data_IF_742564559828
#
_entry.id   IF_742564559828
#
_cell.length_a   1.000
_cell.length_b   1.000
_cell.length_c   1.000
_cell.angle_alpha   90.00
_cell.angle_beta   90.00
_cell.angle_gamma   90.00
#
_symmetry.space_group_name_H-M   'P 1'
#
loop_
_entity.id
_entity.type
_entity.pdbx_description
1 polymer ?
#
# COMPACT_ATOMS: atom_id res chain seq x y z
N UNK A 1 67.03 4.73 58.90
CA UNK A 1 65.76 3.48 59.05
C UNK A 1 65.08 3.68 57.61
N UNK A 2 65.46 3.15 55.95
CA UNK A 2 64.81 3.19 54.99
C UNK A 2 63.27 1.93 55.15
N UNK A 3 62.20 2.60 54.86
CA UNK A 3 61.63 1.24 54.61
C UNK A 3 61.21 1.31 52.65
N UNK A 4 61.47 0.55 52.60
CA UNK A 4 61.48 -0.34 51.13
C UNK A 4 59.38 -0.67 51.19
N UNK A 5 58.92 0.10 50.06
CA UNK A 5 57.70 -0.28 49.56
C UNK A 5 57.94 -1.25 48.62
N UNK A 6 58.16 -2.46 48.00
CA UNK A 6 57.66 -3.35 47.23
C UNK A 6 56.42 -2.77 46.20
N UNK A 7 55.42 -2.66 45.36
CA UNK A 7 54.98 -2.09 44.46
C UNK A 7 54.27 -3.54 43.56
N UNK A 8 53.64 -4.12 44.20
CA UNK A 8 52.86 -4.97 43.05
C UNK A 8 52.13 -4.72 42.11
N UNK A 9 52.68 -5.15 40.75
CA UNK A 9 51.73 -4.63 39.72
C UNK A 9 50.76 -5.58 39.14
N UNK A 10 49.51 -5.73 39.57
CA UNK A 10 48.17 -6.31 39.17
C UNK A 10 47.90 -5.83 37.94
N UNK A 11 48.33 -6.41 36.62
CA UNK A 11 47.90 -6.49 35.58
C UNK A 11 46.29 -7.30 35.33
N UNK A 12 45.71 -6.26 35.49
CA UNK A 12 43.62 -6.95 34.85
C UNK A 12 43.91 -7.06 33.48
N UNK A 13 44.14 -7.82 32.60
CA UNK A 13 43.62 -8.83 31.72
C UNK A 13 42.04 -8.48 31.80
N UNK A 14 41.16 -7.50 31.05
CA UNK A 14 39.78 -7.97 30.99
C UNK A 14 40.00 -7.90 29.48
N UNK A 15 38.92 -9.03 29.24
CA UNK A 15 38.79 -10.08 28.51
C UNK A 15 37.25 -9.60 28.14
N UNK A 16 37.43 -8.64 27.28
CA UNK A 16 36.25 -8.08 26.67
C UNK A 16 35.83 -9.26 25.81
N UNK A 17 34.72 -10.06 26.11
CA UNK A 17 33.79 -11.04 25.34
C UNK A 17 33.14 -10.42 24.69
N UNK A 18 33.37 -9.71 22.95
CA UNK A 18 33.02 -9.04 22.20
C UNK A 18 31.59 -10.02 22.21
N UNK A 19 30.36 -10.20 22.64
CA UNK A 19 29.05 -10.73 22.18
C UNK A 19 28.59 -10.46 20.88
N UNK A 20 29.07 -10.64 19.85
CA UNK A 20 28.64 -10.94 18.53
C UNK A 20 27.24 -11.06 18.50
N UNK A 21 26.45 -10.11 19.07
CA UNK A 21 25.41 -10.31 18.72
C UNK A 21 25.08 -10.57 17.13
N UNK A 22 24.46 -11.90 17.05
CA UNK A 22 23.70 -11.85 15.62
C UNK A 22 22.84 -10.78 15.40
N UNK A 23 23.39 -9.90 14.55
CA UNK A 23 22.22 -8.99 13.90
C UNK A 23 21.54 -9.69 13.39
N UNK A 24 20.26 -10.18 13.45
CA UNK A 24 19.34 -10.54 12.81
C UNK A 24 19.08 -9.43 11.59
N UNK A 25 19.35 -10.32 10.46
CA UNK A 25 19.31 -8.58 9.24
C UNK A 25 17.54 -9.19 8.50
N UNK A 26 17.00 -8.27 7.78
CA UNK A 26 16.46 -8.93 6.28
C UNK A 26 16.88 -9.33 5.23
N UNK A 27 16.67 -10.39 4.72
CA UNK A 27 16.93 -10.99 3.59
C UNK A 27 16.22 -10.45 2.40
N UNK A 28 16.67 -10.22 1.31
CA UNK A 28 16.48 -9.99 0.29
C UNK A 28 16.97 -11.10 -1.08
N UNK A 29 16.02 -11.08 -1.53
CA UNK A 29 16.85 -12.51 -2.47
C UNK A 29 16.03 -12.25 -4.10
N UNK A 30 16.39 -12.99 -5.40
CA UNK A 30 15.61 -11.99 -6.40
C UNK A 30 15.43 -13.54 -7.51
N UNK A 31 14.51 -13.71 -7.64
CA UNK A 31 13.57 -14.70 -9.05
C UNK A 31 13.16 -14.34 -9.96
N UNK A 32 12.93 -14.62 -11.34
CA UNK A 32 13.06 -14.47 -12.30
C UNK A 32 11.17 -14.71 -12.40
N UNK A 33 10.04 -13.45 -12.71
CA UNK A 33 9.33 -14.08 -12.43
C UNK A 33 8.36 -13.97 -13.87
N UNK A 34 9.38 -13.49 -14.97
CA UNK A 34 8.64 -13.72 -16.51
C UNK A 34 8.93 -12.95 -17.33
N UNK A 35 8.63 -12.39 -18.10
CA UNK A 35 8.72 -11.53 -19.37
C UNK A 35 7.19 -10.58 -20.16
N UNK A 36 7.56 -9.63 -20.01
CA UNK A 36 6.34 -8.92 -21.35
C UNK A 36 6.14 -9.28 -22.13
N UNK A 37 4.91 -9.04 -23.15
CA UNK A 37 4.70 -9.37 -24.36
C UNK A 37 5.91 -8.93 -25.30
N UNK A 38 6.52 -7.68 -24.90
CA UNK A 38 7.63 -6.95 -25.40
C UNK A 38 9.00 -7.95 -25.13
N UNK A 39 9.42 -8.89 -24.74
CA UNK A 39 11.02 -9.43 -23.88
C UNK A 39 11.19 -8.81 -22.90
N UNK A 40 10.52 -7.90 -22.16
CA UNK A 40 11.13 -7.18 -20.90
C UNK A 40 11.11 -8.18 -20.14
N UNK A 41 12.38 -8.39 -19.37
CA UNK A 41 12.26 -9.33 -18.24
C UNK A 41 11.86 -8.59 -17.29
N UNK A 42 11.06 -9.49 -15.97
CA UNK A 42 10.56 -9.00 -15.12
C UNK A 42 11.01 -10.20 -13.87
N UNK A 43 11.29 -9.49 -12.69
CA UNK A 43 11.82 -10.13 -11.64
C UNK A 43 10.82 -9.73 -10.38
N UNK A 44 10.76 -11.04 -9.51
CA UNK A 44 10.26 -11.16 -8.31
C UNK A 44 11.38 -11.62 -6.97
N UNK A 45 10.72 -10.09 -6.19
CA UNK A 45 11.97 -9.46 -4.92
C UNK A 45 11.09 -10.56 -3.88
N UNK A 46 12.09 -11.41 -3.21
CA UNK A 46 11.62 -11.76 -1.55
C UNK A 46 12.26 -11.32 -0.86
N UNK A 47 11.28 -9.78 0.02
CA UNK A 47 11.77 -9.88 1.26
C UNK A 47 11.46 -10.61 2.77
N UNK A 48 12.41 -10.80 3.50
CA UNK A 48 12.26 -11.89 5.00
C UNK A 48 13.13 -10.93 5.81
N UNK A 49 12.05 -11.20 6.91
CA UNK A 49 13.01 -10.47 7.79
C UNK A 49 12.85 -11.55 9.57
N UNK A 50 13.96 -11.66 9.97
CA UNK A 50 14.00 -12.72 11.36
C UNK A 50 12.90 -13.31 11.98
N UNK A 51 11.70 -12.54 11.58
CA UNK A 51 10.61 -12.80 12.72
C UNK A 51 9.76 -13.86 11.77
N UNK A 52 10.03 -14.46 10.57
CA UNK A 52 9.28 -15.02 9.69
C UNK A 52 8.91 -14.00 8.58
N UNK A 53 8.27 -12.71 8.92
CA UNK A 53 7.39 -12.12 8.29
C UNK A 53 8.28 -11.72 6.50
N UNK A 54 7.72 -12.05 5.62
CA UNK A 54 7.89 -12.15 3.84
C UNK A 54 7.14 -11.21 2.99
N UNK A 55 7.33 -10.26 2.86
CA UNK A 55 6.62 -9.86 1.42
C UNK A 55 7.64 -10.14 -0.17
N UNK A 56 6.67 -10.47 -0.75
CA UNK A 56 7.14 -10.65 -2.22
C UNK A 56 6.58 -9.47 -3.17
N UNK A 57 7.65 -8.96 -3.74
CA UNK A 57 7.31 -7.37 -4.70
C UNK A 57 8.25 -8.04 -6.04
N UNK A 58 7.23 -7.76 -7.32
CA UNK A 58 7.26 -7.85 -8.66
C UNK A 58 7.63 -6.33 -8.92
N UNK A 59 8.94 -5.70 -9.85
CA UNK A 59 9.19 -4.67 -10.31
C UNK A 59 8.19 -4.23 -11.77
N UNK A 60 7.14 -5.39 -12.02
CA UNK A 60 6.51 -5.03 -12.85
C UNK A 60 5.04 -4.17 -12.23
N UNK A 61 4.71 -3.27 -12.40
CA UNK A 61 3.57 -2.38 -11.20
C UNK A 61 3.99 -1.87 -10.12
N UNK A 62 5.29 -2.56 -9.13
CA UNK A 62 5.61 -2.32 -8.35
C UNK A 62 4.40 -3.48 -7.37
N UNK A 63 4.51 -4.27 -8.36
CA UNK A 63 3.15 -5.50 -7.06
C UNK A 63 3.50 -6.23 -6.00
N UNK A 64 2.95 -5.92 -4.99
CA UNK A 64 2.76 -6.68 -3.77
C UNK A 64 2.06 -8.02 -4.21
N UNK A 65 2.74 -8.92 -4.29
CA UNK A 65 2.01 -10.43 -4.62
C UNK A 65 1.87 -11.28 -3.50
N UNK A 66 2.51 -10.93 -2.49
CA UNK A 66 2.26 -11.86 -1.25
C UNK A 66 2.91 -11.01 -0.21
N UNK A 67 2.27 -11.46 0.85
CA UNK A 67 2.75 -10.81 2.10
C UNK A 67 2.30 -11.53 3.47
N UNK A 68 3.33 -12.77 4.17
CA UNK A 68 3.33 -13.62 4.66
C UNK A 68 3.70 -13.17 5.88
N UNK A 69 2.89 -12.72 7.29
CA UNK A 69 2.40 -12.48 8.19
C UNK A 69 1.99 -13.35 9.45
N UNK A 70 2.68 -13.88 10.49
CA UNK A 70 2.02 -14.65 11.59
C UNK A 70 0.56 -14.04 12.07
N UNK A 71 -0.27 -15.25 12.67
CA UNK A 71 -1.49 -15.37 13.36
C UNK A 71 -1.14 -15.25 14.61
N UNK A 72 -1.85 -15.17 16.09
CA UNK A 72 -1.70 -14.93 17.26
C UNK A 72 -1.19 -16.56 17.70
N UNK A 73 -0.52 -17.50 16.78
CA UNK A 73 -0.14 -18.74 17.13
C UNK A 73 1.52 -18.91 16.59
N UNK A 74 1.30 -17.77 15.93
CA UNK A 74 3.02 -17.49 14.91
C UNK A 74 2.51 -18.43 13.61
N UNK A 75 1.80 -18.36 13.09
CA UNK A 75 1.41 -19.21 11.99
C UNK A 75 1.34 -18.26 10.88
N UNK A 76 2.17 -18.77 10.06
CA UNK A 76 2.19 -17.34 8.56
C UNK A 76 1.31 -17.57 7.70
N UNK A 77 0.46 -16.64 7.56
CA UNK A 77 -0.59 -16.52 6.17
C UNK A 77 -0.72 -15.49 5.42
N UNK A 78 -0.75 -15.36 3.79
CA UNK A 78 -0.70 -14.35 3.13
C UNK A 78 -2.00 -13.96 2.88
N UNK A 79 -1.80 -12.72 3.36
CA UNK A 79 -2.82 -11.42 3.25
C UNK A 79 -3.30 -10.68 2.50
N UNK A 80 -3.08 -11.16 1.07
CA UNK A 80 -2.95 -9.92 0.02
C UNK A 80 -3.20 -11.01 -1.31
N UNK A 81 -4.48 -10.05 -1.48
CA UNK A 81 -5.00 -10.87 -3.15
C UNK A 81 -3.98 -10.61 -4.15
N UNK A 82 -3.85 -11.54 -5.00
CA UNK A 82 -2.92 -11.55 -6.18
C UNK A 82 -2.91 -12.70 -6.97
N UNK A 83 -2.08 -12.66 -8.05
CA UNK A 83 -1.69 -13.86 -8.71
C UNK A 83 -0.43 -14.74 -8.37
N UNK A 84 -0.36 -15.95 -9.12
CA UNK A 84 0.86 -16.98 -8.98
C UNK A 84 2.30 -16.50 -10.41
N UNK A 85 1.56 -15.92 -11.52
CA UNK A 85 2.32 -15.95 -12.60
C UNK A 85 2.10 -14.35 -13.00
N UNK A 86 3.13 -13.44 -13.82
CA UNK A 86 3.44 -12.30 -14.25
C UNK A 86 2.19 -12.68 -15.40
N UNK A 87 1.73 -13.54 -16.11
CA UNK A 87 0.62 -13.47 -17.85
C UNK A 87 -0.45 -12.95 -17.01
N UNK A 88 -1.02 -13.54 -15.60
CA UNK A 88 -2.12 -13.06 -14.99
C UNK A 88 -2.40 -11.83 -15.23
N UNK A 89 -1.45 -10.96 -14.30
CA UNK A 89 -1.44 -9.16 -14.13
C UNK A 89 -1.48 -8.25 -15.28
N UNK A 90 -0.58 -9.16 -16.20
CA UNK A 90 -0.70 -8.46 -17.45
C UNK A 90 -1.93 -8.69 -18.34
N UNK A 91 -2.38 -10.11 -18.04
CA UNK A 91 -3.99 -10.08 -18.83
C UNK A 91 -5.20 -9.15 -18.51
N UNK A 92 -5.19 -9.33 -16.97
CA UNK A 92 -6.94 -8.38 -15.98
C UNK A 92 -6.12 -8.60 -14.79
N UNK A 93 -5.77 -7.11 -14.55
CA UNK A 93 -5.56 -7.52 -13.03
C UNK A 93 -6.63 -5.86 -12.41
N UNK A 94 -7.50 -6.26 -11.39
CA UNK A 94 -8.09 -4.89 -11.01
C UNK A 94 -7.47 -4.14 -9.85
N UNK A 95 -6.12 -3.76 -10.10
CA UNK A 95 -4.81 -3.28 -9.37
C UNK A 95 -4.39 -3.64 -8.01
N UNK A 96 -4.62 -5.39 -8.09
CA UNK A 96 -4.04 -6.12 -7.28
C UNK A 96 -2.30 -5.66 -6.77
N UNK A 97 -2.18 -5.35 -5.69
CA UNK A 97 -1.10 -4.60 -4.96
C UNK A 97 -0.07 -3.95 -5.56
N UNK A 98 -0.57 -3.05 -6.77
CA UNK A 98 0.33 -2.68 -7.68
C UNK A 98 0.47 -1.13 -6.96
N UNK A 99 1.48 -0.37 -7.89
CA UNK A 99 1.54 1.20 -7.40
C UNK A 99 1.00 1.77 -8.64
N UNK A 100 -0.25 2.67 -8.25
CA UNK A 100 -0.92 3.60 -8.79
C UNK A 100 -0.62 4.92 -9.21
N UNK A 101 -0.82 5.16 -10.44
CA UNK A 101 0.25 6.77 -10.68
C UNK A 101 -0.02 6.74 -12.49
N UNK A 102 0.22 8.18 -12.86
CA UNK A 102 0.49 9.15 -12.27
C UNK A 102 -0.32 9.59 -11.12
N UNK A 103 -1.50 9.60 -11.19
CA UNK A 103 -2.33 10.23 -10.55
C UNK A 103 -3.55 9.32 -10.04
N UNK A 104 -3.41 9.01 -9.01
CA UNK A 104 -4.14 7.52 -7.74
C UNK A 104 -5.64 8.31 -7.92
N UNK A 105 -6.71 7.38 -7.89
CA UNK A 105 -7.85 7.89 -7.34
C UNK A 105 -8.62 8.28 -9.14
N UNK A 106 -9.47 9.48 -8.87
CA UNK A 106 -9.83 9.83 -10.08
C UNK A 106 -9.82 11.15 -10.26
N UNK A 107 -9.76 11.41 -11.86
CA UNK A 107 -9.75 12.88 -12.34
C UNK A 107 -11.23 12.98 -12.91
N UNK A 108 -11.96 13.98 -12.49
CA UNK A 108 -13.02 14.66 -13.63
C UNK A 108 -13.26 14.41 -14.54
N UNK A 109 -14.08 13.71 -15.27
CA UNK A 109 -14.42 14.05 -16.92
C UNK A 109 -12.73 13.89 -18.04
N UNK A 110 -11.81 13.17 -16.81
CA UNK A 110 -10.43 12.94 -17.43
C UNK A 110 -9.69 14.25 -18.21
N UNK A 111 -10.03 15.28 -17.35
CA UNK A 111 -9.40 16.31 -17.68
C UNK A 111 -9.03 17.23 -16.45
N UNK A 112 -7.67 18.12 -16.64
CA UNK A 112 -7.36 19.43 -15.48
C UNK A 112 -6.78 20.03 -15.65
N UNK A 113 -6.65 21.66 -15.18
CA UNK A 113 -5.81 22.68 -15.86
C UNK A 113 -4.59 22.90 -15.05
N UNK A 114 -3.53 23.59 -15.98
CA UNK A 114 -2.25 24.17 -15.22
C UNK A 114 -2.15 25.20 -16.06
N UNK A 115 -2.54 26.47 -15.07
CA UNK A 115 -2.79 28.04 -15.89
C UNK A 115 -3.81 27.98 -16.79
N UNK A 116 -3.63 28.28 -17.86
CA UNK A 116 -4.32 28.26 -19.02
C UNK A 116 -5.11 27.26 -19.94
N UNK A 117 -4.17 26.51 -19.64
CA UNK A 117 -4.16 24.85 -20.25
C UNK A 117 -4.52 23.94 -20.10
N UNK A 118 -5.50 23.16 -20.81
CA UNK A 118 -6.10 21.83 -20.14
C UNK A 118 -5.36 21.09 -21.07
N UNK A 119 -5.15 20.00 -20.06
CA UNK A 119 -4.84 18.80 -20.29
C UNK A 119 -5.90 17.43 -20.17
N UNK A 120 -6.05 17.11 -21.40
CA UNK A 120 -6.77 15.53 -21.31
C UNK A 120 -6.58 14.36 -20.96
N UNK A 121 -7.05 13.61 -20.48
CA UNK A 121 -6.73 12.28 -19.50
C UNK A 121 -7.43 11.03 -20.42
N UNK A 122 -6.96 10.00 -20.90
CA UNK A 122 -7.87 8.69 -20.83
C UNK A 122 -9.12 8.57 -20.04
N UNK A 123 -10.50 8.55 -21.00
CA UNK A 123 -11.17 8.38 -19.66
C UNK A 123 -11.38 7.17 -19.85
N UNK A 124 -10.98 6.24 -18.51
CA UNK A 124 -11.23 4.39 -18.55
C UNK A 124 -11.84 4.18 -17.37
N UNK A 125 -12.28 4.87 -16.73
CA UNK A 125 -13.84 4.56 -16.12
C UNK A 125 -14.62 5.61 -16.06
N UNK A 126 -15.66 5.09 -17.24
CA UNK A 126 -17.12 5.78 -17.53
C UNK A 126 -16.07 7.14 -18.40
N UNK A 127 -16.81 8.34 -17.85
CA UNK A 127 -16.69 9.55 -18.07
C UNK A 127 -15.17 10.06 -17.54
N UNK A 128 -14.55 9.65 -16.65
CA UNK A 128 -13.61 9.92 -15.67
C UNK A 128 -12.34 8.98 -15.61
N UNK A 129 -11.30 9.65 -15.57
CA UNK A 129 -10.13 8.98 -15.75
C UNK A 129 -9.67 8.54 -13.82
N UNK A 130 -8.44 7.33 -14.36
CA UNK A 130 -8.65 6.37 -12.65
C UNK A 130 -7.44 5.67 -13.18
N UNK A 131 -6.32 5.85 -12.06
CA UNK A 131 -5.57 5.05 -11.40
C UNK A 131 -4.06 5.54 -12.52
N UNK A 132 -4.29 6.79 -12.95
CA UNK A 132 -3.16 6.94 -14.31
C UNK A 132 -3.68 6.88 -15.50
N UNK A 133 -4.57 6.04 -16.11
CA UNK A 133 -4.80 5.96 -17.39
C UNK A 133 -4.86 4.27 -17.87
N UNK A 134 -4.99 4.21 -19.08
CA UNK A 134 -4.80 2.67 -19.55
C UNK A 134 -3.87 2.14 -19.52
N UNK A 135 -2.92 2.52 -19.27
CA UNK A 135 -1.36 2.14 -19.39
C UNK A 135 -0.56 2.97 -17.95
N UNK A 136 -0.97 2.97 -17.17
CA UNK A 136 -0.68 3.34 -15.68
C UNK A 136 0.01 2.61 -15.33
N UNK A 137 1.08 3.36 -13.90
CA UNK A 137 2.32 2.88 -13.27
C UNK A 137 2.49 1.25 -13.07
N UNK A 138 0.96 0.85 -12.38
CA UNK A 138 0.86 -0.41 -12.47
C UNK A 138 0.87 -1.26 -13.71
N UNK A 139 0.87 -0.74 -14.59
CA UNK A 139 1.44 -1.66 -15.72
C UNK A 139 3.27 -1.44 -16.40
N UNK A 140 4.11 -0.62 -16.13
CA UNK A 140 5.28 -0.29 -16.51
C UNK A 140 5.76 -1.65 -15.87
N UNK A 141 7.15 -1.78 -16.46
CA UNK A 141 8.21 -2.49 -15.86
C UNK A 141 9.14 -1.26 -14.80
N UNK A 142 9.54 -1.45 -13.90
CA UNK A 142 10.51 -0.44 -12.88
C UNK A 142 11.53 -0.59 -13.06
N UNK A 143 13.07 -0.06 -13.18
CA UNK A 143 14.02 -0.59 -12.45
C UNK A 143 13.98 -1.18 -11.43
N UNK A 144 14.47 -2.04 -11.12
CA UNK A 144 14.60 -2.53 -9.78
C UNK A 144 16.01 -2.78 -8.96
N UNK A 145 16.55 -2.12 -7.92
CA UNK A 145 17.75 -2.70 -7.16
C UNK A 145 17.54 -2.66 -5.45
N UNK A 146 18.55 -3.91 -4.88
CA UNK A 146 18.57 -3.91 -3.31
C UNK A 146 19.04 -2.71 -2.69
N UNK A 147 18.48 -2.20 -1.68
CA UNK A 147 18.54 -1.35 -0.51
C UNK A 147 18.68 -2.21 0.47
N UNK A 148 19.71 -1.37 1.32
CA UNK A 148 19.68 -2.19 2.94
C UNK A 148 20.07 -0.55 3.99
N UNK A 149 19.53 -0.48 4.98
CA UNK A 149 19.36 0.54 6.19
C UNK A 149 19.46 -0.09 7.42
N UNK A 150 19.45 1.05 8.71
CA UNK A 150 19.70 -0.26 9.85
C UNK A 150 18.65 -0.67 10.09
N UNK A 151 18.21 -1.72 10.48
CA UNK A 151 17.06 -2.80 10.81
C UNK A 151 15.96 -2.78 9.72
N UNK A 152 16.62 -2.64 8.47
CA UNK A 152 15.46 -3.27 7.10
C UNK A 152 16.44 -2.79 5.99
N UNK A 153 15.82 -3.81 5.36
CA UNK A 153 16.08 -3.64 3.75
C UNK A 153 14.72 -4.16 2.75
N UNK A 154 15.24 -4.18 1.50
CA UNK A 154 14.29 -3.61 0.82
C UNK A 154 14.65 -3.70 -1.05
N UNK A 155 13.87 -3.33 -1.49
CA UNK A 155 14.00 -2.62 -2.80
C UNK A 155 13.76 -1.31 -2.96
N UNK A 156 14.06 -0.84 -4.21
CA UNK A 156 14.31 0.51 -4.89
C UNK A 156 13.58 0.44 -6.08
N UNK A 157 12.38 0.63 -6.67
CA UNK A 157 11.97 1.15 -7.96
C UNK A 157 11.99 2.04 -8.28
N UNK A 158 12.62 2.16 -9.75
CA UNK A 158 12.74 3.69 -10.19
C UNK A 158 11.44 3.60 -11.73
N UNK A 159 11.17 4.81 -12.22
CA UNK A 159 10.40 4.86 -13.32
C UNK A 159 10.62 6.14 -13.82
N UNK A 160 10.71 6.13 -15.17
CA UNK A 160 10.33 7.58 -16.11
C UNK A 160 9.53 7.56 -16.54
N UNK A 161 8.40 8.66 -16.22
CA UNK A 161 7.18 8.73 -16.99
C UNK A 161 8.16 9.35 -17.83
N UNK A 162 7.65 9.69 -19.05
CA UNK A 162 7.93 10.56 -20.24
C UNK A 162 7.09 12.04 -20.73
N UNK A 163 6.99 12.98 -21.04
CA UNK A 163 6.17 14.14 -21.34
C UNK A 163 5.24 13.82 -22.14
N UNK A 164 3.79 13.45 -21.63
CA UNK A 164 2.82 13.06 -22.58
C UNK A 164 1.88 11.94 -22.69
N UNK A 165 2.87 11.05 -21.17
CA UNK A 165 2.27 9.53 -21.03
C UNK A 165 1.39 9.42 -20.19
N UNK A 166 0.13 8.95 -20.93
CA UNK A 166 -1.03 8.54 -20.68
C UNK A 166 -2.33 10.30 -20.53
N UNK A 167 -1.37 11.44 -21.27
CA UNK A 167 -1.60 12.88 -21.37
C UNK A 167 -1.11 13.93 -20.29
N UNK A 168 -0.33 12.75 -19.49
CA UNK A 168 0.36 13.95 -18.24
C UNK A 168 1.65 14.72 -19.05
N UNK A 169 1.70 16.37 -18.71
CA UNK A 169 2.46 16.94 -18.97
C UNK A 169 4.40 16.58 -18.03
N UNK A 170 5.03 17.52 -18.54
CA UNK A 170 6.44 16.89 -17.95
C UNK A 170 7.00 15.64 -18.00
N UNK A 171 8.39 15.29 -18.17
CA UNK A 171 9.02 14.26 -17.77
C UNK A 171 9.07 13.85 -16.14
N UNK A 172 8.52 13.06 -15.57
CA UNK A 172 8.35 12.30 -14.14
C UNK A 172 9.36 11.08 -13.88
N UNK A 173 10.41 11.32 -13.32
CA UNK A 173 10.94 10.69 -12.60
C UNK A 173 10.62 10.49 -11.32
N UNK A 174 10.08 8.95 -10.93
CA UNK A 174 9.36 8.29 -9.96
C UNK A 174 10.33 7.51 -9.06
N UNK A 175 10.73 7.14 -8.52
CA UNK A 175 11.56 6.27 -7.03
C UNK A 175 9.75 5.85 -6.02
N UNK A 176 10.25 4.51 -5.99
CA UNK A 176 8.97 3.76 -4.88
C UNK A 176 9.98 2.82 -4.23
N UNK A 177 10.49 3.25 -2.85
CA UNK A 177 10.85 1.91 -1.94
C UNK A 177 10.27 1.33 -0.78
N UNK A 178 10.56 -0.22 -1.46
CA UNK A 178 9.67 -1.19 0.03
C UNK A 178 10.63 -1.63 0.57
N UNK A 179 10.61 -1.23 2.39
CA UNK A 179 11.24 -1.30 2.87
C UNK A 179 10.57 -2.68 3.72
N UNK A 180 11.20 -3.89 4.36
CA UNK A 180 10.48 -4.82 5.08
C UNK A 180 12.03 -4.22 6.73
N UNK A 181 10.97 -4.32 7.66
CA UNK A 181 11.99 -3.76 9.01
C UNK A 181 11.75 -5.18 10.05
N UNK A 182 12.72 -5.12 10.89
CA UNK A 182 12.95 -6.42 11.66
C UNK A 182 12.24 -6.47 13.09
N UNK A 183 11.10 -4.74 13.10
CA UNK A 183 9.73 -5.23 13.75
C UNK A 183 8.25 -5.85 12.86
N UNK A 184 8.51 -6.18 11.91
CA UNK A 184 7.37 -6.77 11.13
C UNK A 184 6.34 -5.37 10.07
N UNK A 185 7.06 -4.36 9.65
CA UNK A 185 6.71 -3.16 9.30
C UNK A 185 7.13 -3.24 7.63
N UNK A 186 6.14 -3.05 6.79
CA UNK A 186 6.17 -2.84 5.49
C UNK A 186 6.33 -1.44 5.29
N UNK A 187 7.14 -0.67 5.09
CA UNK A 187 6.96 0.92 4.54
C UNK A 187 7.62 1.00 2.92
N UNK A 188 6.90 2.22 2.66
CA UNK A 188 6.80 2.33 0.90
C UNK A 188 7.04 3.64 1.18
N UNK A 189 8.03 4.36 0.60
CA UNK A 189 8.61 5.93 0.45
C UNK A 189 8.31 5.86 -1.05
N UNK A 190 7.84 7.27 -1.46
CA UNK A 190 7.72 7.84 -2.65
C UNK A 190 8.42 8.65 -2.80
N UNK A 191 9.26 9.28 -3.86
CA UNK A 191 9.94 10.31 -4.11
C UNK A 191 9.47 10.37 -5.92
N UNK A 192 9.17 11.78 -6.28
CA UNK A 192 9.30 12.12 -7.54
C UNK A 192 9.88 13.39 -7.59
N UNK A 193 10.19 13.40 -8.89
CA UNK A 193 11.11 14.86 -9.55
C UNK A 193 10.83 15.05 -11.33
N UNK A 194 9.81 15.97 -11.13
CA UNK A 194 9.61 16.50 -12.55
C UNK A 194 10.09 17.95 -13.36
N UNK A 195 10.30 18.23 -14.65
CA UNK A 195 10.69 19.39 -15.15
C UNK A 195 9.35 19.83 -15.87
N UNK A 196 8.14 20.10 -15.58
CA UNK A 196 7.43 20.71 -16.06
C UNK A 196 6.27 20.40 -14.54
N UNK A 197 5.54 21.38 -14.46
CA UNK A 197 4.28 21.39 -13.22
C UNK A 197 3.34 20.16 -13.84
N UNK A 198 2.87 18.98 -13.23
CA UNK A 198 2.32 17.72 -12.97
C UNK A 198 1.37 17.83 -12.03
N UNK A 199 0.11 17.22 -12.32
CA UNK A 199 -0.18 16.54 -10.96
C UNK A 199 0.28 15.24 -10.69
N UNK A 200 0.39 15.01 -9.49
CA UNK A 200 1.19 13.82 -9.02
C UNK A 200 0.41 13.16 -7.56
N UNK A 201 -0.25 11.77 -7.72
CA UNK A 201 -0.70 11.12 -6.33
C UNK A 201 -0.25 9.70 -6.43
N UNK A 202 0.40 9.47 -5.89
CA UNK A 202 0.84 7.92 -6.08
C UNK A 202 0.59 7.51 -4.82
N UNK A 203 -0.18 6.13 -5.11
CA UNK A 203 -0.63 5.44 -3.69
C UNK A 203 -0.61 3.98 -3.88
N UNK A 204 -0.38 2.60 -2.84
CA UNK A 204 -0.56 1.54 -2.94
C UNK A 204 -1.69 0.79 -3.10
N UNK A 205 -2.37 -0.25 -3.57
CA UNK A 205 -3.54 -0.67 -4.29
C UNK A 205 -3.33 -2.24 -3.56
N UNK A 206 -2.83 -2.25 -2.62
CA UNK A 206 -2.82 -3.90 -2.21
C UNK A 206 -4.77 -4.17 -1.77
N UNK A 207 -5.14 -5.61 -1.95
CA UNK A 207 -5.99 -5.83 -1.49
C UNK A 207 -6.15 -7.42 -0.28
N UNK A 208 -6.19 -6.61 1.06
CA UNK A 208 -5.99 -7.13 2.21
C UNK A 208 -6.73 -8.31 2.63
N UNK A 209 -6.99 -9.30 3.23
CA UNK A 209 -7.84 -10.32 3.54
C UNK A 209 -6.89 -10.67 5.20
N UNK A 210 -6.85 -10.57 6.31
CA UNK A 210 -6.22 -10.62 7.28
C UNK A 210 -6.52 -11.72 8.03
N UNK A 211 -7.64 -12.99 7.42
CA UNK A 211 -8.07 -14.00 7.74
C UNK A 211 -7.55 -15.06 6.85
N UNK A 212 -6.52 -14.39 5.80
CA UNK A 212 -5.82 -15.16 4.89
C UNK A 212 -6.23 -15.00 3.20
N UNK A 213 -5.53 -14.96 2.24
CA UNK A 213 -6.11 -15.39 0.98
C UNK A 213 -6.66 -16.18 0.72
N UNK A 214 -7.96 -15.75 0.26
CA UNK A 214 -9.09 -17.19 0.04
C UNK A 214 -9.71 -17.57 1.17
N UNK A 215 -9.65 -16.94 2.04
CA UNK A 215 -10.31 -17.31 3.11
C UNK A 215 -11.84 -16.83 3.31
N UNK A 216 -12.34 -16.47 2.29
CA UNK A 216 -13.93 -15.72 2.03
C UNK A 216 -14.10 -14.33 2.29
N UNK A 217 -15.40 -14.02 2.77
CA UNK A 217 -15.25 -11.98 3.03
C UNK A 217 -14.81 -11.71 4.04
N UNK A 218 -14.48 -10.47 3.76
CA UNK A 218 -13.84 -9.73 4.66
C UNK A 218 -14.69 -8.72 5.83
N UNK A 219 -16.32 -9.30 5.96
CA UNK A 219 -17.11 -8.47 6.82
C UNK A 219 -17.34 -8.57 8.05
N UNK A 220 -16.68 -10.07 8.77
CA UNK A 220 -15.66 -9.75 10.24
C UNK A 220 -14.98 -9.23 10.77
N UNK A 221 -14.25 -8.55 9.82
CA UNK A 221 -13.01 -7.77 10.09
C UNK A 221 -13.46 -6.37 10.46
N UNK A 222 -12.74 -6.12 11.92
CA UNK A 222 -13.07 -4.57 12.73
C UNK A 222 -11.68 -3.77 12.19
N UNK A 223 -12.60 -2.48 11.74
CA UNK A 223 -12.20 -1.48 11.27
C UNK A 223 -12.19 -0.56 12.07
N UNK A 224 -11.21 0.71 12.28
CA UNK A 224 -11.09 1.93 13.00
C UNK A 224 -10.17 2.66 11.99
N UNK A 225 -10.83 3.95 12.02
CA UNK A 225 -10.55 5.15 11.03
C UNK A 225 -10.30 6.44 11.63
N UNK A 226 -9.28 7.18 11.73
CA UNK A 226 -9.01 8.30 12.38
C UNK A 226 -9.00 9.67 12.31
N UNK A 227 -10.69 9.48 11.55
CA UNK A 227 -10.84 10.50 10.34
C UNK A 227 -12.21 11.04 11.07
N UNK A 228 -12.58 12.50 11.42
CA UNK A 228 -13.68 13.12 11.73
C UNK A 228 -15.02 13.54 10.60
N UNK A 229 -13.87 13.33 9.42
CA UNK A 229 -15.04 13.73 8.26
C UNK A 229 -14.51 12.60 7.04
N UNK A 230 -15.53 12.64 6.11
CA UNK A 230 -14.91 11.39 4.68
C UNK A 230 -15.71 12.32 3.56
N UNK A 231 -15.14 12.50 2.39
CA UNK A 231 -15.70 12.74 1.00
C UNK A 231 -16.81 11.94 0.86
N UNK A 232 -17.81 12.99 0.49
CA UNK A 232 -19.06 12.38 0.07
C UNK A 232 -19.08 12.52 -1.49
N UNK A 233 -19.19 11.35 -2.78
CA UNK A 233 -19.09 11.54 -4.46
C UNK A 233 -20.66 11.66 -4.81
N UNK A 234 -20.55 11.63 -5.79
CA UNK A 234 -21.75 11.45 -6.83
C UNK A 234 -21.74 9.92 -7.19
N UNK A 235 -22.48 9.51 -7.77
CA UNK A 235 -22.99 8.39 -8.78
C UNK A 235 -21.22 8.17 -9.50
N UNK A 236 -20.91 8.69 -9.88
CA UNK A 236 -19.24 8.55 -10.85
C UNK A 236 -18.34 8.36 -10.19
N UNK A 237 -18.85 8.32 -8.78
CA UNK A 237 -17.57 8.32 -7.51
C UNK A 237 -16.66 9.60 -7.91
N UNK A 238 -17.08 10.57 -8.31
CA UNK A 238 -15.80 12.61 -7.71
C UNK A 238 -16.64 12.74 -6.92
N UNK A 239 -15.89 13.68 -6.15
CA UNK A 239 -16.42 14.39 -4.83
C UNK A 239 -17.08 15.08 -5.15
N UNK A 240 -18.08 15.69 -4.48
CA UNK A 240 -18.80 16.93 -4.03
C UNK A 240 -18.42 17.96 -4.03
N UNK A 241 -17.04 18.51 -3.48
CA UNK A 241 -16.41 19.26 -3.19
C UNK A 241 -16.78 20.09 -1.84
N UNK A 242 -17.40 19.29 -0.73
CA UNK A 242 -17.74 19.34 0.44
C UNK A 242 -16.96 18.03 1.63
N UNK A 243 -16.93 17.89 2.53
CA UNK A 243 -16.72 17.30 3.53
C UNK A 243 -18.02 16.57 4.67
N UNK A 244 -17.89 15.47 4.90
CA UNK A 244 -19.28 15.07 5.66
C UNK A 244 -18.64 14.55 6.80
N UNK A 245 -19.24 14.92 8.32
CA UNK A 245 -18.99 14.30 9.47
C UNK A 245 -19.46 12.87 9.25
N UNK A 246 -18.21 11.74 10.09
CA UNK A 246 -18.62 10.79 9.85
C UNK A 246 -20.05 10.03 10.94
N UNK A 247 -19.99 10.82 12.00
CA UNK A 247 -20.85 10.53 13.01
C UNK A 247 -22.03 10.54 12.83
N UNK A 248 -22.73 9.55 13.17
CA UNK A 248 -24.19 8.96 13.28
C UNK A 248 -24.70 8.56 11.77
N UNK A 249 -23.33 8.20 11.10
CA UNK A 249 -23.71 7.53 9.11
C UNK A 249 -22.90 6.30 9.65
N UNK A 250 -23.19 5.15 8.68
CA UNK A 250 -22.25 4.24 7.89
C UNK A 250 -21.02 4.26 8.18
N UNK A 251 -20.69 5.75 7.62
CA UNK A 251 -19.24 5.53 7.72
C UNK A 251 -18.32 6.02 8.94
N UNK A 252 -18.94 5.97 9.94
CA UNK A 252 -18.38 6.53 11.63
C UNK A 252 -17.83 4.85 12.06
N UNK A 253 -16.48 5.01 11.51
CA UNK A 253 -15.07 3.97 12.14
C UNK A 253 -14.35 4.76 13.32
N UNK A 254 -14.75 5.61 13.77
CA UNK A 254 -13.66 6.05 15.03
C UNK A 254 -13.98 5.21 16.08
N UNK A 255 -14.69 4.43 16.53
CA UNK A 255 -14.82 3.14 17.09
C UNK A 255 -14.48 1.82 16.33
N UNK A 256 -13.96 0.90 17.00
CA UNK A 256 -13.94 -0.56 15.76
C UNK A 256 -15.49 -0.28 15.67
N UNK A 257 -15.26 -0.83 14.28
CA UNK A 257 -16.74 -1.55 13.75
C UNK A 257 -16.45 -2.75 13.04
N UNK A 258 -17.62 -3.51 12.87
CA UNK A 258 -17.03 -4.54 11.87
C UNK A 258 -17.79 -4.26 10.01
N UNK A 259 -17.19 -4.71 9.15
CA UNK A 259 -17.01 -3.73 8.16
C UNK A 259 -18.65 -4.09 7.79
N UNK A 260 -18.94 -5.77 8.14
CA UNK A 260 -20.05 -5.86 7.25
C UNK A 260 -21.60 -5.38 8.40
N UNK A 261 -20.78 -4.77 9.17
CA UNK A 261 -22.36 -4.10 10.21
C UNK A 261 -23.57 -3.30 9.64
N UNK A 262 -23.03 -2.44 9.24
CA UNK A 262 -23.83 -1.10 8.03
C UNK A 262 -23.49 -1.15 6.94
N UNK A 263 -22.70 -1.73 6.61
CA UNK A 263 -22.07 -1.67 5.13
C UNK A 263 -23.05 -2.13 4.09
N UNK A 264 -24.36 -2.41 4.33
CA UNK A 264 -25.80 -2.83 3.42
C UNK A 264 -26.80 -1.67 3.82
N UNK A 265 -26.73 -0.92 4.77
CA UNK A 265 -27.68 -0.01 5.32
C UNK A 265 -27.89 0.97 4.09
N UNK A 266 -29.35 1.46 3.91
CA UNK A 266 -29.58 2.45 3.32
C UNK A 266 -29.04 3.87 3.29
N UNK A 267 -28.02 3.69 2.12
CA UNK A 267 -27.54 5.14 2.34
C UNK A 267 -27.02 5.75 0.72
N UNK A 268 -27.18 6.77 0.32
CA UNK A 268 -26.91 7.10 -1.04
C UNK A 268 -25.52 6.74 -1.59
N UNK A 269 -24.65 7.01 -0.37
CA UNK A 269 -23.71 6.81 -0.60
C UNK A 269 -22.97 5.69 -0.66
N UNK A 270 -23.25 5.09 0.14
CA UNK A 270 -22.99 3.15 0.05
C UNK A 270 -23.63 3.04 -1.52
N UNK A 271 -24.92 3.40 -1.93
CA UNK A 271 -25.16 2.37 -3.15
C UNK A 271 -24.45 3.16 -4.01
N UNK A 272 -23.68 4.51 -4.21
CA UNK A 272 -22.81 4.87 -4.91
C UNK A 272 -21.53 3.96 -5.44
N UNK A 273 -20.70 3.93 -3.79
CA UNK A 273 -19.85 2.91 -3.36
C UNK A 273 -20.15 1.59 -3.91
N UNK A 274 -21.38 0.81 -4.13
CA UNK A 274 -21.71 -0.37 -3.64
C UNK A 274 -20.95 -1.04 -2.49
N UNK A 275 -21.16 -0.12 -1.41
CA UNK A 275 -20.30 -0.04 -0.51
C UNK A 275 -18.98 0.53 0.07
N UNK A 276 -18.07 0.54 0.93
CA UNK A 276 -17.48 1.09 1.06
C UNK A 276 -16.13 1.56 0.16
N UNK A 277 -16.54 2.54 -0.64
CA UNK A 277 -15.33 3.09 -2.00
C UNK A 277 -15.04 4.69 -1.59
N UNK A 278 -14.54 5.45 -0.56
CA UNK A 278 -15.03 6.71 -0.30
C UNK A 278 -13.30 6.86 0.64
N UNK A 279 -12.97 8.10 0.01
CA UNK A 279 -11.76 8.82 0.87
C UNK A 279 -12.25 9.42 2.40
N UNK A 280 -11.55 9.40 3.91
CA UNK A 280 -11.66 9.60 4.56
C UNK A 280 -10.30 10.82 4.74
N UNK A 281 -10.47 11.86 5.53
CA UNK A 281 -9.76 13.00 5.93
C UNK A 281 -9.02 12.45 6.93
N UNK A 282 -7.99 12.47 6.98
CA UNK A 282 -6.61 11.76 8.53
C UNK A 282 -6.97 12.90 9.32
N UNK A 283 -7.14 12.72 10.71
CA UNK A 283 -7.23 13.56 11.97
C UNK A 283 -5.20 14.05 12.35
N UNK A 284 -4.97 15.17 12.28
CA UNK A 284 -3.56 15.48 12.37
C UNK A 284 -3.59 14.92 13.98
N UNK A 285 -4.33 13.92 15.10
CA UNK A 285 -4.23 13.92 16.48
C UNK A 285 -3.46 12.69 16.80
N UNK A 286 -3.54 12.12 15.70
CA UNK A 286 -2.58 10.80 16.41
C UNK A 286 -1.18 10.78 15.04
N UNK A 287 -0.38 11.71 15.23
CA UNK A 287 1.25 12.04 14.85
C UNK A 287 2.11 11.25 15.41
N UNK A 288 2.28 10.34 15.18
CA UNK A 288 3.85 9.46 15.81
C UNK A 288 5.24 10.41 15.87
N UNK A 289 5.92 9.79 16.11
CA UNK A 289 7.56 10.57 15.81
C UNK A 289 7.53 10.63 14.33
N UNK A 290 8.05 11.53 13.92
CA UNK A 290 8.02 12.22 12.41
C UNK A 290 7.04 12.47 11.64
N UNK A 291 6.30 13.05 12.52
CA UNK A 291 4.98 13.28 11.97
C UNK A 291 4.07 12.96 10.75
N UNK A 292 4.06 11.30 11.36
CA UNK A 292 3.49 10.44 10.31
C UNK A 292 2.14 10.07 11.52
N UNK A 293 0.73 10.15 10.42
CA UNK A 293 -0.16 9.78 11.12
C UNK A 293 -0.82 8.32 11.59
N UNK A 294 -1.63 8.03 12.41
CA UNK A 294 -1.89 6.99 12.46
C UNK A 294 -3.41 6.59 12.44
N UNK A 295 -3.63 5.92 10.35
CA UNK A 295 -4.84 6.37 9.86
C UNK A 295 -6.04 5.58 10.22
N UNK A 296 -5.56 4.36 10.26
CA UNK A 296 -6.68 3.13 10.29
C UNK A 296 -6.17 2.10 11.50
N UNK A 297 -6.88 1.54 11.76
CA UNK A 297 -6.58 -0.09 12.72
C UNK A 297 -7.08 -1.11 11.87
N UNK A 298 -7.12 -1.90 11.59
CA UNK A 298 -7.57 -3.52 11.26
C UNK A 298 -7.46 -4.78 11.96
N UNK A 299 -8.37 -5.13 12.61
CA UNK A 299 -8.02 -6.33 13.64
C UNK A 299 -9.38 -7.66 12.44
N UNK A 300 -8.59 -8.79 12.95
CA UNK A 300 -8.88 -10.17 12.31
C UNK A 300 -8.99 -10.67 13.50
N UNK A 301 -10.33 -10.88 14.52
CA UNK A 301 -10.89 -11.41 15.92
C UNK A 301 -10.50 -12.81 15.75
N UNK A 302 -10.38 -14.02 14.41
CA UNK A 302 -10.32 -14.96 14.88
C UNK A 302 -8.41 -15.41 14.64
N UNK A 303 -8.19 -15.19 13.87
CA UNK A 303 -6.72 -15.19 13.52
C UNK A 303 -5.79 -14.31 14.94
N UNK A 304 -6.39 -13.00 15.05
CA UNK A 304 -5.66 -11.99 15.81
C UNK A 304 -4.66 -11.29 15.27
N UNK A 305 -4.83 -11.40 14.13
CA UNK A 305 -3.86 -10.59 12.98
C UNK A 305 -4.88 -8.94 13.36
N UNK A 306 -3.72 -8.00 13.72
CA UNK A 306 -3.77 -6.41 13.23
C UNK A 306 -2.89 -5.95 12.67
N UNK A 307 -3.54 -4.62 11.62
CA UNK A 307 -2.91 -4.01 10.81
C UNK A 307 -3.35 -2.44 11.11
N UNK A 308 -1.97 -2.10 11.37
CA UNK A 308 -2.10 -0.28 11.42
C UNK A 308 -1.39 0.18 10.34
N UNK A 309 -2.02 1.29 9.81
CA UNK A 309 -1.65 1.67 8.28
C UNK A 309 -1.40 3.53 8.77
N UNK A 310 -0.12 3.78 9.05
CA UNK A 310 0.56 4.92 9.03
C UNK A 310 0.72 5.89 7.91
N UNK A 311 0.71 7.14 7.43
CA UNK A 311 0.91 7.65 6.70
C UNK A 311 0.96 9.41 7.21
N UNK A 312 1.82 9.66 5.86
CA UNK A 312 1.85 11.67 5.58
C UNK A 312 0.87 12.52 5.02
N UNK A 313 0.22 11.09 4.16
CA UNK A 313 -0.84 11.90 3.87
C UNK A 313 -2.13 12.12 3.94
N UNK A 314 -3.22 13.52 3.37
CA UNK A 314 -4.28 13.76 4.16
C UNK A 314 -4.95 12.63 4.17
N UNK A 315 -5.15 11.65 3.34
CA UNK A 315 -6.37 11.01 3.20
C UNK A 315 -6.36 9.43 3.45
N UNK A 316 -7.06 8.79 3.41
CA UNK A 316 -6.98 7.69 2.93
C UNK A 316 -8.44 6.33 2.37
N UNK A 317 -7.96 5.80 1.41
CA UNK A 317 -9.49 5.80 0.73
C UNK A 317 -9.62 4.06 1.29
N UNK A 318 -10.99 4.01 1.85
CA UNK A 318 -11.33 2.15 2.31
C UNK A 318 -12.19 2.00 1.33
N UNK A 319 -11.90 0.88 0.30
CA UNK A 319 -12.58 0.43 -0.55
C UNK A 319 -12.76 -1.37 -0.15
N UNK A 320 -14.00 -1.90 -0.47
CA UNK A 320 -14.00 -3.10 0.71
C UNK A 320 -14.23 -4.23 -0.85
N UNK A 321 -13.16 -4.04 -1.52
CA UNK A 321 -13.65 -5.23 -2.90
C UNK A 321 -15.05 -5.55 -3.72
N UNK A 322 -16.00 -4.10 -3.61
CA UNK A 322 -17.58 -4.36 -3.99
C UNK A 322 -17.50 -4.72 -5.74
N UNK A 323 -16.65 -4.57 -6.57
CA UNK A 323 -16.24 -5.40 -7.82
C UNK A 323 -15.94 -6.26 -8.22
N UNK A 324 -15.29 -7.14 -7.11
CA UNK A 324 -15.08 -8.54 -7.48
C UNK A 324 -15.72 -9.44 -7.36
N UNK A 325 -16.00 -10.37 -8.64
CA UNK A 325 -17.09 -10.79 -9.13
C UNK A 325 -16.93 -11.93 -9.10
N UNK A 326 -15.97 -13.23 -8.48
CA UNK A 326 -15.19 -14.23 -8.87
C UNK A 326 -15.05 -14.85 -10.08
N UNK A 327 -14.58 -13.80 -11.17
CA UNK A 327 -13.92 -13.96 -12.49
C UNK A 327 -12.24 -13.47 -12.27
N UNK A 328 -11.74 -12.78 -11.27
CA UNK A 328 -10.36 -13.23 -10.90
C UNK A 328 -9.94 -14.42 -9.88
N UNK A 329 -9.39 -15.51 -11.14
CA UNK A 329 -8.68 -16.65 -10.33
C UNK A 329 -7.51 -16.49 -9.82
N UNK A 330 -7.22 -16.34 -8.70
CA UNK A 330 -5.89 -16.12 -7.94
C UNK A 330 -4.84 -16.82 -7.78
N UNK A 331 -4.42 -16.65 -6.55
CA UNK A 331 -3.49 -18.00 -5.83
C UNK A 331 -3.81 -18.71 -5.51
N UNK A 332 -3.01 -20.17 -6.28
CA UNK A 332 -3.58 -21.74 -5.45
C UNK A 332 -5.16 -22.07 -6.33
N UNK A 333 -5.77 -21.31 -7.68
CA UNK A 333 -6.75 -21.15 -8.07
C UNK A 333 -7.54 -20.88 -7.30
N UNK A 334 -7.29 -20.01 -6.43
CA UNK A 334 -8.91 -19.75 -5.11
C UNK A 334 -9.49 -18.28 -6.22
N UNK A 335 -10.94 -18.79 -6.16
CA UNK A 335 -11.84 -17.44 -6.40
C UNK A 335 -11.74 -16.59 -5.33
N UNK A 336 -11.96 -14.76 -6.56
CA UNK A 336 -11.66 -14.04 -5.41
C UNK A 336 -13.16 -13.44 -5.58
N UNK A 337 -14.09 -13.68 -4.66
CA UNK A 337 -15.76 -12.88 -4.57
C UNK A 337 -15.65 -11.78 -4.19
N UNK A 338 -17.06 -11.25 -4.01
CA UNK A 338 -17.50 -10.32 -3.96
C UNK A 338 -17.16 -9.95 -2.12
N UNK A 339 -16.62 -9.02 -1.70
CA UNK A 339 -16.37 -8.52 -0.68
C UNK A 339 -14.82 -9.60 0.12
N UNK A 340 -14.10 -10.01 -0.91
CA UNK A 340 -12.98 -10.99 -0.22
C UNK A 340 -11.61 -10.41 0.00
N UNK A 341 -11.26 -9.11 0.02
CA UNK A 341 -10.48 -8.38 0.22
C UNK A 341 -10.93 -7.12 0.29
N UNK A 342 -10.36 -6.21 1.35
CA UNK A 342 -10.15 -4.83 1.27
C UNK A 342 -9.13 -3.92 0.82
N UNK A 343 -8.96 -2.70 0.45
CA UNK A 343 -7.76 -1.78 0.18
C UNK A 343 -7.85 -0.67 0.69
N UNK A 344 -6.56 -0.11 1.53
CA UNK A 344 -6.67 1.20 2.41
C UNK A 344 -5.39 1.65 1.73
N UNK A 345 -5.88 2.89 0.92
CA UNK A 345 -4.99 3.56 -0.06
C UNK A 345 -4.84 5.12 0.62
N UNK A 346 -3.72 5.05 1.02
CA UNK A 346 -2.96 6.34 1.27
C UNK A 346 -2.80 7.37 0.50
N UNK A 347 -3.47 8.76 0.19
CA UNK A 347 -3.38 9.60 -1.00
C UNK A 347 -3.41 11.20 -0.86
N UNK A 348 -3.65 11.72 -2.14
CA UNK A 348 -4.41 12.94 -1.96
C UNK A 348 -5.71 13.04 -2.08
N UNK A 349 -6.39 13.63 -1.30
CA UNK A 349 -8.00 13.92 -2.09
C UNK A 349 -8.08 13.38 -3.06
N UNK A 350 -9.18 12.43 -3.89
CA UNK A 350 -9.55 12.31 -5.42
C UNK A 350 -9.86 13.58 -5.74
N UNK A 351 -9.96 13.78 -7.00
CA UNK A 351 -10.49 14.42 -8.21
C UNK A 351 -9.69 16.28 -7.87
N UNK A 352 -8.43 16.44 -7.03
CA UNK A 352 -7.68 17.34 -6.71
C UNK A 352 -6.76 17.69 -7.58
N UNK A 353 -6.04 17.40 -8.95
CA UNK A 353 -4.93 17.32 -9.32
C UNK A 353 -4.22 19.03 -9.61
#
# INVERSE_FOLDING_TARGET
>A
MEINKKLTNIIWVSLSTILLSNCSTVKVSKTPFGSTSNGTAVDLFTLENPNGMQAKITNYGGILTQLHVPDKNGKLGDVVLGYDKLSSYIKASPYFGCITGRYANRIAKGQFKIGETTYKLATNNGENHLHGGDVGFDKKVWAAKEVKGFGRAGIELTYLSKDGEEGYPGNLASKVTYWLTVKNELEIEYESRTDKATPINLTHHSYFNLAGEGSGNILGHEVEIFANTFVPTDAGNIPLGELKKVTGTPFDFLTPHKIGERIEEKNQQLEFGKGYDHNWVINDRHKTINSINLAARVTEPKTGRVMEVLTDQPGIQFYTGNFLDGSNIGKGNKIYNHRNAFCLETQIHPDSP
#
